data_IF_497818154405
#
_entry.id   IF_497818154405
#
_cell.length_a   1.000
_cell.length_b   1.000
_cell.length_c   1.000
_cell.angle_alpha   90.00
_cell.angle_beta   90.00
_cell.angle_gamma   90.00
#
_symmetry.space_group_name_H-M   'P 1'
#
loop_
_entity.id
_entity.type
_entity.pdbx_description
1 polymer ?
#
# COMPACT_ATOMS: atom_id res chain seq x y z
N UNK A 1 -59.80 -62.05 10.34
CA UNK A 1 -58.29 -61.59 10.53
C UNK A 1 -58.25 -59.75 10.30
N UNK A 2 -58.15 -59.51 11.56
CA UNK A 2 -58.06 -58.15 11.42
C UNK A 2 -56.96 -57.52 10.81
N UNK A 3 -57.09 -56.44 9.92
CA UNK A 3 -55.98 -55.99 9.67
C UNK A 3 -55.88 -54.10 9.89
N UNK A 4 -54.35 -53.88 10.75
CA UNK A 4 -54.18 -52.64 11.51
C UNK A 4 -53.71 -51.95 10.08
N UNK A 5 -54.48 -50.71 10.46
CA UNK A 5 -53.70 -49.77 9.21
C UNK A 5 -52.82 -49.25 10.08
N UNK A 6 -51.69 -49.05 9.84
CA UNK A 6 -50.83 -48.43 10.37
C UNK A 6 -50.57 -47.28 9.84
N UNK A 7 -51.34 -46.01 10.04
CA UNK A 7 -50.94 -44.55 9.80
C UNK A 7 -48.95 -43.90 10.04
N UNK A 8 -48.28 -44.46 9.23
CA UNK A 8 -46.51 -43.85 9.48
C UNK A 8 -47.46 -41.79 9.38
N UNK A 9 -47.06 -41.63 10.35
CA UNK A 9 -47.18 -39.96 9.88
C UNK A 9 -45.29 -39.56 10.16
N UNK A 10 -45.07 -39.42 8.83
CA UNK A 10 -43.74 -38.80 8.57
C UNK A 10 -43.69 -37.48 9.08
N UNK A 11 -43.25 -37.48 9.83
CA UNK A 11 -42.67 -36.03 10.59
C UNK A 11 -41.59 -35.23 9.84
N UNK A 12 -42.06 -34.65 8.23
CA UNK A 12 -41.15 -33.85 7.51
C UNK A 12 -40.41 -32.61 8.53
N UNK A 13 -39.36 -32.83 8.86
CA UNK A 13 -38.61 -31.49 9.79
C UNK A 13 -37.53 -31.29 8.68
N UNK A 14 -38.65 -29.85 8.38
CA UNK A 14 -38.21 -28.86 7.47
C UNK A 14 -36.87 -28.27 8.62
N UNK A 15 -35.89 -28.14 8.31
CA UNK A 15 -35.10 -27.75 9.22
C UNK A 15 -35.15 -26.22 8.11
N UNK A 16 -35.77 -24.92 8.66
CA UNK A 16 -35.77 -23.93 8.32
C UNK A 16 -33.86 -23.48 8.48
N UNK A 17 -33.33 -23.67 7.30
CA UNK A 17 -31.90 -23.19 7.26
C UNK A 17 -31.89 -21.52 7.54
N UNK A 18 -31.22 -21.10 8.53
CA UNK A 18 -31.19 -19.25 8.57
C UNK A 18 -30.75 -18.64 7.93
N UNK A 19 -31.64 -17.86 7.51
CA UNK A 19 -31.28 -16.89 6.13
C UNK A 19 -31.01 -15.65 6.95
N UNK A 20 -29.21 -15.57 6.29
CA UNK A 20 -29.07 -14.27 6.99
C UNK A 20 -28.91 -13.04 5.25
N UNK A 21 -29.98 -12.14 5.67
CA UNK A 21 -30.31 -11.42 4.93
C UNK A 21 -29.21 -10.03 4.86
N UNK A 22 -28.07 -10.05 4.05
CA UNK A 22 -27.53 -8.41 3.52
C UNK A 22 -28.39 -7.39 3.35
N UNK A 23 -28.08 -6.29 3.65
CA UNK A 23 -28.79 -5.32 3.74
C UNK A 23 -27.71 -4.32 2.71
N UNK A 24 -28.05 -3.32 1.45
CA UNK A 24 -27.77 -2.53 1.09
C UNK A 24 -28.71 -1.30 0.66
N UNK A 25 -27.82 -0.49 0.81
CA UNK A 25 -28.55 0.99 0.27
C UNK A 25 -27.46 2.03 -0.77
N UNK A 26 -28.00 2.06 -1.39
CA UNK A 26 -27.39 3.07 -2.63
C UNK A 26 -27.31 4.32 -2.56
N UNK A 27 -28.02 4.79 -2.07
CA UNK A 27 -28.43 6.33 -1.21
C UNK A 27 -27.45 6.94 -0.52
N UNK A 28 -26.95 5.87 0.05
CA UNK A 28 -26.09 6.52 1.26
C UNK A 28 -24.57 5.62 0.81
N UNK A 29 -23.52 7.28 -0.40
CA UNK A 29 -22.02 6.49 -0.70
C UNK A 29 -21.25 7.27 0.26
N UNK A 30 -20.07 6.56 0.19
CA UNK A 30 -18.47 7.35 1.02
C UNK A 30 -17.41 7.43 -0.27
N UNK A 31 -16.72 6.19 0.41
CA UNK A 31 -15.18 7.46 -0.45
C UNK A 31 -15.48 6.29 -2.48
N UNK A 32 -14.51 7.27 -3.27
CA UNK A 32 -14.20 6.88 -4.15
C UNK A 32 -12.98 5.75 -4.72
N UNK A 33 -12.95 4.54 -4.72
CA UNK A 33 -11.62 4.02 -5.44
C UNK A 33 -11.00 4.40 -6.63
N UNK A 34 -9.92 4.76 -5.87
CA UNK A 34 -8.57 4.81 -6.55
C UNK A 34 -8.15 4.09 -7.16
N UNK A 35 -7.59 2.60 -6.36
CA UNK A 35 -7.24 0.77 -6.86
C UNK A 35 -6.75 0.34 -6.41
N UNK A 36 -6.38 -0.81 -6.69
CA UNK A 36 -5.29 -1.75 -5.79
C UNK A 36 -4.15 -1.76 -6.59
N UNK A 37 -3.56 -2.17 -5.61
CA UNK A 37 -2.07 -2.27 -6.24
C UNK A 37 -0.88 -3.06 -5.26
N UNK A 38 0.47 -2.96 -6.14
CA UNK A 38 1.49 -4.01 -5.28
C UNK A 38 2.95 -2.65 -5.66
N UNK A 39 3.79 -2.69 -4.82
CA UNK A 39 5.24 -2.94 -5.37
C UNK A 39 5.55 -4.04 -6.10
N UNK A 40 6.37 -3.34 -7.26
CA UNK A 40 7.28 -3.62 -8.85
C UNK A 40 7.25 -5.09 -7.94
N UNK A 41 7.56 -5.75 -9.61
CA UNK A 41 7.90 -7.27 -9.37
C UNK A 41 9.63 -7.95 -9.31
N UNK A 42 10.02 -6.61 -8.63
CA UNK A 42 11.89 -6.89 -8.81
C UNK A 42 11.99 -6.93 -10.33
N UNK A 43 11.26 -6.04 -11.15
CA UNK A 43 11.44 -5.51 -12.41
C UNK A 43 10.85 -6.37 -13.45
N UNK A 44 10.43 -7.54 -13.02
CA UNK A 44 10.06 -8.96 -13.85
C UNK A 44 9.15 -8.23 -14.84
N UNK A 45 9.16 -8.73 -16.42
CA UNK A 45 8.67 -7.77 -17.11
C UNK A 45 8.39 -9.31 -18.63
N UNK A 46 8.43 -10.17 -18.02
CA UNK A 46 7.80 -11.19 -19.09
C UNK A 46 6.78 -11.24 -19.41
N UNK A 47 6.22 -11.87 -19.95
CA UNK A 47 4.46 -11.89 -20.98
C UNK A 47 3.53 -12.34 -19.72
N UNK A 48 4.16 -13.85 -19.32
CA UNK A 48 3.77 -14.42 -18.54
C UNK A 48 3.03 -13.49 -17.15
N UNK A 49 4.62 -13.22 -16.39
CA UNK A 49 4.26 -12.53 -15.66
C UNK A 49 3.35 -10.80 -15.61
N UNK A 50 3.31 -10.46 -16.33
CA UNK A 50 2.43 -9.33 -17.10
C UNK A 50 1.07 -9.68 -17.37
N UNK A 51 0.86 -10.97 -17.93
CA UNK A 51 -0.78 -11.25 -17.66
C UNK A 51 -1.09 -11.66 -17.11
N UNK A 52 -0.49 -12.65 -15.73
CA UNK A 52 -0.95 -12.84 -14.64
C UNK A 52 -1.00 -11.43 -13.15
N UNK A 53 -0.09 -9.88 -13.51
CA UNK A 53 -0.59 -9.11 -12.66
C UNK A 53 -1.51 -7.77 -13.41
N UNK A 54 -1.68 -8.44 -14.66
CA UNK A 54 -2.59 -7.19 -15.45
C UNK A 54 -4.07 -7.85 -15.38
N UNK A 55 -3.96 -9.25 -16.39
CA UNK A 55 -4.99 -9.25 -16.75
C UNK A 55 -6.12 -10.27 -16.25
N UNK A 56 -5.35 -10.84 -14.81
CA UNK A 56 -5.97 -11.94 -13.85
C UNK A 56 -6.17 -11.19 -12.35
N UNK A 57 -5.33 -10.69 -11.81
CA UNK A 57 -5.02 -9.92 -11.06
C UNK A 57 -5.80 -8.67 -10.84
N UNK A 58 -6.25 -8.09 -11.76
CA UNK A 58 -6.45 -6.31 -11.85
C UNK A 58 -5.82 -5.56 -11.12
N UNK A 59 -4.07 -5.65 -11.39
CA UNK A 59 -3.96 -4.53 -10.83
C UNK A 59 -4.26 -3.17 -11.30
N UNK A 60 -4.01 -2.62 -10.47
CA UNK A 60 -4.01 -0.65 -11.14
C UNK A 60 -3.70 0.35 -10.28
N UNK A 61 -2.39 -0.22 -9.39
CA UNK A 61 -1.78 0.43 -8.87
C UNK A 61 -0.17 -0.02 -8.45
N UNK A 62 0.58 0.37 -9.19
CA UNK A 62 2.24 -0.07 -9.52
C UNK A 62 3.18 1.53 -8.61
N UNK A 63 3.42 0.56 -7.55
CA UNK A 63 4.05 1.21 -6.31
C UNK A 63 5.71 0.91 -6.99
N UNK A 64 6.30 2.48 -7.13
CA UNK A 64 7.73 2.28 -7.50
C UNK A 64 8.90 3.00 -6.49
N UNK A 65 9.66 2.59 -6.40
CA UNK A 65 10.86 3.28 -5.49
C UNK A 65 11.62 4.58 -6.16
N UNK A 66 11.72 5.66 -5.77
CA UNK A 66 12.63 7.08 -6.41
C UNK A 66 13.83 6.32 -5.62
N UNK A 67 14.62 6.41 -5.98
CA UNK A 67 16.20 6.02 -5.53
C UNK A 67 17.32 7.15 -5.97
N UNK A 68 17.87 7.67 -5.47
CA UNK A 68 18.70 8.84 -5.96
C UNK A 68 20.26 8.20 -6.03
N UNK A 69 19.96 7.07 -5.76
CA UNK A 69 21.62 6.39 -5.86
C UNK A 69 21.42 5.22 -7.27
N UNK A 70 20.32 5.18 -7.78
CA UNK A 70 20.24 4.48 -9.00
C UNK A 70 21.09 5.14 -10.16
N UNK A 71 22.25 4.67 -10.53
CA UNK A 71 22.63 4.41 -11.86
C UNK A 71 21.69 4.55 -12.86
N UNK A 72 22.02 5.31 -14.25
CA UNK A 72 21.29 5.81 -15.62
C UNK A 72 21.89 4.47 -15.79
N UNK A 73 22.38 3.28 -15.87
CA UNK A 73 22.20 2.32 -15.99
C UNK A 73 21.64 1.39 -15.72
N UNK A 74 21.07 1.55 -14.11
CA UNK A 74 20.12 0.59 -13.30
C UNK A 74 18.56 1.08 -13.89
N UNK A 75 18.15 2.21 -14.12
CA UNK A 75 16.96 2.88 -14.77
C UNK A 75 16.85 2.22 -15.87
N UNK A 76 17.97 2.66 -16.77
CA UNK A 76 18.18 2.38 -18.50
C UNK A 76 17.39 0.20 -18.62
N UNK A 77 18.02 -0.14 -17.96
CA UNK A 77 18.09 -1.66 -18.17
C UNK A 77 16.72 -2.72 -17.09
N UNK A 78 16.34 -1.94 -16.11
CA UNK A 78 15.37 -2.36 -15.35
C UNK A 78 14.22 -1.51 -15.08
N UNK A 79 13.82 -0.69 -14.48
CA UNK A 79 13.14 -0.03 -13.80
C UNK A 79 11.70 0.79 -15.45
N UNK A 80 12.64 1.42 -16.27
CA UNK A 80 12.33 2.08 -17.33
C UNK A 80 11.44 0.68 -18.38
N UNK A 81 12.41 -0.07 -18.53
CA UNK A 81 11.61 -1.06 -19.15
C UNK A 81 10.39 -1.70 -18.73
N UNK A 82 10.74 -2.10 -17.42
CA UNK A 82 9.42 -2.71 -16.91
C UNK A 82 7.99 -1.92 -16.88
N UNK A 83 8.51 -0.62 -16.64
CA UNK A 83 7.26 0.13 -16.67
C UNK A 83 6.66 0.58 -17.88
N UNK A 84 6.99 0.59 -18.68
CA UNK A 84 6.96 0.69 -20.40
C UNK A 84 5.98 -0.38 -20.60
N UNK A 85 6.48 -1.83 -20.58
CA UNK A 85 5.85 -3.06 -21.06
C UNK A 85 4.63 -3.47 -19.65
N UNK A 86 5.05 -2.96 -18.49
CA UNK A 86 3.82 -2.89 -17.72
C UNK A 86 2.86 -1.78 -18.02
N UNK A 87 2.83 -0.76 -18.43
CA UNK A 87 1.82 0.13 -18.99
C UNK A 87 1.07 -0.21 -20.26
N UNK A 88 2.15 -0.87 -21.25
CA UNK A 88 1.67 -1.46 -22.70
C UNK A 88 0.48 -2.22 -22.33
N UNK A 89 1.35 -3.63 -21.68
CA UNK A 89 -0.06 -4.93 -20.79
C UNK A 89 -1.45 -3.87 -20.50
N UNK A 90 -1.20 -3.09 -19.99
CA UNK A 90 -2.04 -2.81 -19.13
C UNK A 90 -3.18 -1.69 -19.90
N UNK A 91 -2.62 -1.17 -20.55
CA UNK A 91 -3.36 -0.60 -21.99
C UNK A 91 -4.25 -1.47 -22.78
N UNK A 92 -3.26 -1.69 -23.40
CA UNK A 92 -3.92 -3.20 -24.72
C UNK A 92 -4.92 -4.31 -23.92
N UNK A 93 -4.94 -4.22 -22.49
CA UNK A 93 -6.28 -4.80 -21.85
C UNK A 93 -7.11 -3.51 -21.50
N UNK A 94 -6.98 -2.41 -21.37
CA UNK A 94 -8.03 -1.90 -21.10
C UNK A 94 -7.65 -0.81 -19.27
N UNK A 95 -7.17 -1.44 -18.80
CA UNK A 95 -6.78 -1.42 -17.41
C UNK A 95 -6.47 0.00 -16.79
N UNK A 96 -6.79 0.50 -16.07
CA UNK A 96 -6.16 2.13 -15.56
C UNK A 96 -5.73 1.57 -14.36
N UNK A 97 -3.98 1.45 -15.28
CA UNK A 97 -3.36 1.34 -14.43
C UNK A 97 -2.28 2.85 -14.15
N UNK A 98 -1.99 3.27 -12.58
CA UNK A 98 -1.59 4.35 -12.14
C UNK A 98 0.14 3.83 -11.60
N UNK A 99 0.89 4.70 -11.92
CA UNK A 99 1.88 4.98 -10.92
C UNK A 99 2.38 5.89 -9.89
N UNK A 100 3.04 5.05 -8.66
CA UNK A 100 2.88 6.07 -7.68
C UNK A 100 4.60 5.85 -6.71
N UNK A 101 4.95 7.11 -6.80
CA UNK A 101 6.76 6.90 -6.28
C UNK A 101 6.66 6.84 -4.58
N UNK A 102 7.38 6.25 -3.86
CA UNK A 102 8.58 6.59 -2.61
C UNK A 102 9.51 6.68 -2.66
N UNK A 103 10.37 7.62 -2.10
CA UNK A 103 11.42 7.72 -1.45
C UNK A 103 11.86 6.77 -0.45
N UNK A 104 12.74 6.04 -0.20
CA UNK A 104 13.23 5.46 0.39
C UNK A 104 14.50 6.10 1.71
N UNK A 105 15.11 6.86 0.51
CA UNK A 105 16.26 7.42 1.17
C UNK A 105 17.04 8.57 0.32
N UNK A 106 17.38 9.38 0.52
CA UNK A 106 18.31 10.30 0.07
C UNK A 106 19.35 10.52 -0.40
N UNK A 107 20.53 10.94 -0.62
CA UNK A 107 21.64 10.36 -1.30
C UNK A 107 22.60 10.78 -0.20
N UNK A 108 23.29 9.81 0.00
CA UNK A 108 24.23 9.58 1.31
C UNK A 108 25.24 11.13 1.51
N UNK A 109 25.41 11.69 1.00
CA UNK A 109 26.07 12.80 1.60
C UNK A 109 25.39 13.90 1.75
N UNK A 110 24.34 13.95 1.52
CA UNK A 110 23.21 14.63 2.10
C UNK A 110 22.50 14.06 3.52
N UNK A 111 22.92 13.06 4.15
CA UNK A 111 22.45 12.51 5.52
C UNK A 111 23.34 12.74 6.16
N UNK A 112 23.19 12.89 8.08
CA UNK A 112 23.66 13.24 8.85
C UNK A 112 25.25 12.04 8.78
N UNK A 113 24.37 10.69 8.68
CA UNK A 113 25.52 9.82 8.53
C UNK A 113 26.18 9.49 7.40
N UNK A 114 26.05 10.44 6.27
CA UNK A 114 26.54 10.10 5.59
C UNK A 114 26.59 8.36 4.67
N UNK A 115 25.45 8.23 4.82
CA UNK A 115 24.97 6.48 4.51
C UNK A 115 23.65 6.50 3.76
N UNK A 116 23.31 5.80 3.17
CA UNK A 116 22.27 5.56 2.70
C UNK A 116 20.81 4.47 3.53
N UNK A 117 21.48 3.93 4.66
CA UNK A 117 20.64 3.29 5.90
C UNK A 117 20.95 3.73 7.33
N UNK A 118 20.82 2.99 8.13
CA UNK A 118 21.18 2.98 9.49
C UNK A 118 22.00 1.89 9.81
N UNK A 119 23.73 1.84 9.91
CA UNK A 119 24.59 1.28 10.54
C UNK A 119 24.74 0.57 11.99
N UNK A 120 24.24 1.17 12.75
CA UNK A 120 24.23 1.06 14.16
C UNK A 120 23.59 -0.53 14.57
N UNK A 121 22.85 -0.98 13.77
CA UNK A 121 22.49 -2.38 14.10
C UNK A 121 23.00 -3.55 13.23
N UNK A 122 23.62 -3.27 11.70
CA UNK A 122 24.36 -3.91 10.69
C UNK A 122 25.74 -3.26 10.31
N UNK A 123 27.02 -4.08 9.76
CA UNK A 123 27.87 -3.46 9.65
C UNK A 123 27.83 -2.94 7.90
N UNK A 124 26.77 -3.18 7.29
CA UNK A 124 26.67 -2.80 6.13
C UNK A 124 25.51 -2.50 5.78
N UNK A 125 24.68 -1.71 5.15
CA UNK A 125 23.43 -1.83 4.43
C UNK A 125 23.07 -2.73 3.65
N UNK A 126 21.90 -3.26 4.09
CA UNK A 126 21.19 -4.74 3.48
C UNK A 126 21.83 -5.81 3.66
N UNK A 127 23.03 -5.86 4.84
CA UNK A 127 23.75 -7.20 4.91
C UNK A 127 22.80 -7.68 5.83
N UNK A 128 22.83 -9.03 5.92
CA UNK A 128 22.05 -10.04 6.88
C UNK A 128 21.70 -9.73 8.36
N UNK A 129 20.79 -9.17 8.93
CA UNK A 129 20.76 -8.31 10.36
C UNK A 129 20.94 -10.08 10.93
N UNK A 130 22.09 -9.10 12.16
CA UNK A 130 21.96 -10.08 13.12
C UNK A 130 20.43 -9.55 14.11
N UNK A 131 19.70 -10.81 13.83
CA UNK A 131 18.51 -11.05 14.38
C UNK A 131 17.87 -10.38 15.55
N UNK A 132 19.56 -9.83 16.26
CA UNK A 132 18.97 -9.43 17.82
C UNK A 132 19.13 -7.84 17.92
N UNK A 133 19.86 -7.03 16.72
CA UNK A 133 20.10 -5.26 16.84
C UNK A 133 18.85 -5.10 16.24
N UNK A 134 18.58 -3.58 17.13
CA UNK A 134 17.53 -2.80 16.79
C UNK A 134 18.20 -1.79 16.09
N UNK A 135 18.00 -0.89 14.76
CA UNK A 135 18.24 0.61 14.59
C UNK A 135 18.25 1.45 15.34
N UNK A 136 19.28 2.23 15.96
CA UNK A 136 19.32 3.28 17.02
C UNK A 136 20.09 4.40 16.32
N UNK A 137 20.55 4.49 15.34
CA UNK A 137 21.13 5.51 14.89
C UNK A 137 20.18 7.12 15.37
N UNK A 138 20.97 7.95 15.66
CA UNK A 138 20.32 9.40 15.85
C UNK A 138 21.04 10.23 14.99
N UNK A 139 21.32 9.89 13.65
CA UNK A 139 22.20 10.50 12.90
C UNK A 139 21.53 9.98 11.42
N UNK A 140 20.61 9.23 11.11
CA UNK A 140 19.77 8.92 9.85
C UNK A 140 18.88 9.82 9.42
N UNK A 141 19.37 11.25 8.98
CA UNK A 141 18.37 11.91 8.45
C UNK A 141 19.05 12.81 7.71
N UNK A 142 18.08 13.32 7.21
CA UNK A 142 18.51 14.19 5.57
C UNK A 142 18.77 15.79 6.43
N UNK A 143 19.82 16.26 6.15
CA UNK A 143 20.09 17.55 6.41
C UNK A 143 19.50 18.64 6.29
N UNK A 144 19.15 19.81 6.66
CA UNK A 144 18.03 20.86 5.92
C UNK A 144 19.00 21.60 5.14
N UNK A 145 20.29 21.67 4.80
CA UNK A 145 21.32 22.14 3.77
C UNK A 145 21.02 21.78 2.78
N UNK A 146 20.55 20.57 2.64
CA UNK A 146 19.75 19.63 1.29
C UNK A 146 18.86 19.45 1.12
N UNK A 147 17.81 20.43 1.68
CA UNK A 147 16.31 20.27 1.22
C UNK A 147 15.79 20.88 -0.26
N UNK A 148 16.53 21.70 -0.28
CA UNK A 148 16.25 22.42 -1.85
C UNK A 148 17.07 21.10 -3.20
N UNK A 149 18.12 20.77 -3.09
CA UNK A 149 18.73 19.96 -3.91
C UNK A 149 17.84 18.09 -3.56
N UNK A 150 17.49 18.20 -2.53
CA UNK A 150 16.54 17.20 -2.59
C UNK A 150 15.00 17.17 -3.34
N UNK A 151 14.58 18.34 -3.30
CA UNK A 151 12.92 18.68 -4.36
C UNK A 151 13.90 18.97 -5.70
N UNK A 152 14.86 19.63 -5.97
CA UNK A 152 14.98 19.90 -7.57
C UNK A 152 15.26 18.11 -8.07
N UNK A 153 16.39 17.64 -7.10
CA UNK A 153 16.69 16.24 -7.77
C UNK A 153 15.05 14.98 -8.15
N UNK A 154 14.48 15.59 -6.59
CA UNK A 154 13.22 14.99 -6.87
C UNK A 154 12.53 15.24 -8.37
N UNK A 155 11.87 17.05 -8.40
CA UNK A 155 11.65 17.15 -9.55
C UNK A 155 12.06 16.48 -10.97
N UNK A 156 13.14 16.57 -11.26
CA UNK A 156 14.13 15.94 -12.37
C UNK A 156 14.02 14.83 -12.66
N UNK A 157 13.93 13.76 -11.55
CA UNK A 157 13.75 12.54 -11.62
C UNK A 157 12.06 12.49 -12.06
N UNK A 158 11.08 12.67 -11.41
CA UNK A 158 10.26 13.12 -12.37
C UNK A 158 9.62 13.39 -13.50
N UNK A 159 10.79 14.51 -13.81
CA UNK A 159 10.57 15.03 -15.04
C UNK A 159 11.27 13.47 -16.07
N UNK A 160 12.06 12.87 -15.49
CA UNK A 160 12.91 12.01 -16.50
C UNK A 160 11.98 10.84 -16.35
N UNK A 161 11.12 10.30 -15.34
CA UNK A 161 10.42 9.31 -15.53
C UNK A 161 9.12 10.01 -17.50
N UNK A 162 8.66 10.69 -17.16
CA UNK A 162 7.82 11.51 -18.16
C UNK A 162 8.37 11.61 -19.58
N UNK A 163 9.53 11.78 -19.30
CA UNK A 163 10.28 12.49 -20.76
C UNK A 163 10.68 10.64 -20.94
N UNK A 164 11.23 9.95 -20.37
CA UNK A 164 11.70 8.74 -20.81
C UNK A 164 10.89 7.54 -21.18
N UNK A 165 9.53 7.56 -20.16
CA UNK A 165 8.97 6.21 -20.27
C UNK A 165 7.59 6.61 -21.14
N UNK A 166 7.33 7.81 -21.33
CA UNK A 166 6.00 8.79 -21.65
C UNK A 166 4.31 8.25 -20.64
N UNK A 167 4.96 8.00 -19.49
CA UNK A 167 4.18 8.02 -17.87
C UNK A 167 4.29 9.01 -17.37
N UNK A 168 3.26 9.79 -16.86
CA UNK A 168 3.19 10.64 -15.85
C UNK A 168 2.73 10.00 -14.43
N UNK A 169 3.57 9.61 -13.71
CA UNK A 169 2.50 9.10 -12.35
C UNK A 169 1.96 9.95 -11.75
N UNK A 170 0.90 9.24 -10.97
CA UNK A 170 -0.29 9.84 -10.13
C UNK A 170 0.42 10.48 -9.00
N UNK A 171 1.13 9.76 -8.11
CA UNK A 171 1.19 10.32 -6.58
C UNK A 171 2.58 9.91 -6.20
N UNK A 172 3.52 11.19 -5.65
CA UNK A 172 4.78 10.90 -4.70
C UNK A 172 5.03 11.08 -3.65
N UNK A 173 5.69 10.62 -2.85
CA UNK A 173 6.01 10.45 -1.63
C UNK A 173 7.40 10.67 -1.06
N UNK A 174 7.59 11.77 0.06
CA UNK A 174 9.03 12.52 0.13
C UNK A 174 9.76 11.26 0.90
N UNK A 175 9.29 10.62 1.61
CA UNK A 175 9.77 9.35 2.26
C UNK A 175 8.93 8.16 3.09
N UNK A 176 9.43 7.37 2.37
CA UNK A 176 8.71 6.05 3.43
C UNK A 176 9.36 5.53 4.65
N UNK A 177 8.22 5.55 5.59
CA UNK A 177 8.56 5.18 6.74
C UNK A 177 9.45 6.11 7.76
N UNK A 178 8.99 7.15 8.10
CA UNK A 178 9.88 8.20 8.26
C UNK A 178 9.78 8.33 9.78
N UNK A 179 9.59 7.31 10.25
CA UNK A 179 9.62 7.50 12.01
C UNK A 179 11.33 6.80 12.37
N UNK A 180 11.43 5.81 10.71
CA UNK A 180 11.80 4.42 11.54
C UNK A 180 13.63 4.61 10.91
N UNK A 181 14.47 3.57 11.92
CA UNK A 181 15.52 3.49 11.18
C UNK A 181 15.83 2.13 10.92
N UNK A 182 15.81 1.52 9.47
CA UNK A 182 16.03 0.22 8.76
C UNK A 182 17.88 -0.21 8.73
N UNK A 183 17.98 -0.99 8.97
CA UNK A 183 19.58 -1.82 8.31
C UNK A 183 19.14 -1.87 6.79
N UNK A 184 18.16 -1.49 5.84
CA UNK A 184 18.09 -1.41 4.61
C UNK A 184 17.92 0.35 4.23
N UNK A 185 17.98 0.66 3.07
CA UNK A 185 17.45 1.59 2.91
C UNK A 185 16.35 2.89 3.45
N UNK A 186 16.62 3.84 4.02
CA UNK A 186 15.64 4.09 5.16
C UNK A 186 16.54 5.84 5.10
N UNK A 187 15.39 6.66 5.92
CA UNK A 187 15.88 7.92 6.57
C UNK A 187 14.68 8.21 7.41
N UNK A 188 15.25 8.91 8.50
CA UNK A 188 14.27 9.23 9.51
C UNK A 188 13.61 10.41 9.67
N UNK A 189 13.25 11.23 9.99
CA UNK A 189 12.73 12.19 10.23
C UNK A 189 11.28 13.03 11.35
N UNK A 190 11.35 13.81 12.09
CA UNK A 190 10.40 14.17 13.17
C UNK A 190 9.17 14.72 12.15
N UNK A 191 8.32 14.61 12.79
CA UNK A 191 7.08 15.49 12.01
C UNK A 191 7.33 16.87 11.85
N UNK A 192 8.44 18.17 12.41
CA UNK A 192 8.30 19.09 11.95
C UNK A 192 9.87 19.02 10.55
N UNK A 193 10.45 18.27 10.57
CA UNK A 193 11.68 18.26 9.66
C UNK A 193 10.55 17.68 7.95
N UNK A 194 9.51 16.96 8.25
CA UNK A 194 9.24 15.87 7.47
C UNK A 194 7.83 16.94 6.57
N UNK A 195 7.43 18.01 7.33
CA UNK A 195 6.58 18.67 7.31
C UNK A 195 7.37 20.21 6.75
N UNK A 196 8.60 20.14 6.32
CA UNK A 196 9.51 21.11 6.09
C UNK A 196 9.81 20.78 5.13
N UNK A 197 10.51 19.39 4.52
CA UNK A 197 10.42 18.94 3.44
C UNK A 197 9.56 18.90 2.60
N UNK A 198 8.26 18.31 2.71
CA UNK A 198 7.22 18.48 2.22
C UNK A 198 6.95 19.75 1.34
N UNK A 199 7.12 20.59 2.05
CA UNK A 199 6.86 22.48 1.61
C UNK A 199 7.79 22.68 1.18
N UNK A 200 9.26 21.87 0.73
CA UNK A 200 9.97 22.62 -0.22
C UNK A 200 9.99 21.74 -1.66
N UNK A 201 9.60 21.19 -1.22
CA UNK A 201 9.31 19.31 -2.18
C UNK A 201 7.95 19.92 -3.02
N UNK A 202 7.14 20.43 -2.45
CA UNK A 202 5.61 20.34 -3.23
C UNK A 202 6.15 21.89 -4.30
N UNK A 203 6.44 23.01 -3.38
CA UNK A 203 6.77 24.14 -3.82
C UNK A 203 7.92 24.10 -5.30
N UNK A 204 8.52 23.45 -5.21
CA UNK A 204 9.45 23.43 -6.27
C UNK A 204 8.81 22.13 -7.51
N UNK A 205 8.21 21.00 -7.22
CA UNK A 205 7.10 20.84 -8.35
C UNK A 205 6.17 21.36 -8.94
N UNK A 206 5.30 22.18 -7.88
CA UNK A 206 4.30 23.77 -8.50
C UNK A 206 5.21 24.52 -9.46
N UNK A 207 6.36 25.05 -8.87
CA UNK A 207 7.24 26.33 -9.92
C UNK A 207 7.63 25.08 -11.59
N UNK A 208 7.80 23.92 -11.21
CA UNK A 208 8.05 23.13 -12.24
C UNK A 208 6.78 22.42 -13.34
N UNK A 209 5.79 23.11 -12.79
CA UNK A 209 4.37 22.85 -13.58
C UNK A 209 3.89 21.01 -13.71
N UNK A 210 4.25 20.53 -12.29
CA UNK A 210 4.52 18.82 -12.29
C UNK A 210 3.07 18.30 -11.81
N UNK A 211 1.96 17.86 -12.77
CA UNK A 211 0.61 17.67 -12.03
C UNK A 211 0.90 16.05 -11.11
N UNK A 212 1.44 16.28 -10.01
CA UNK A 212 1.23 15.15 -9.31
C UNK A 212 0.65 15.26 -8.11
N UNK A 213 0.26 14.49 -7.67
CA UNK A 213 -0.36 14.26 -5.90
C UNK A 213 0.73 14.05 -5.15
N UNK A 214 0.82 14.73 -3.99
CA UNK A 214 1.64 14.00 -2.65
C UNK A 214 1.08 13.21 -2.12
N UNK A 215 1.00 12.10 -1.78
CA UNK A 215 0.95 11.13 -0.31
C UNK A 215 1.94 11.09 0.49
N UNK A 216 1.50 10.74 1.68
CA UNK A 216 2.43 10.50 3.09
C UNK A 216 1.63 10.52 4.46
N UNK A 217 1.89 10.26 5.18
CA UNK A 217 3.76 10.26 5.76
C UNK A 217 4.57 8.61 5.29
N UNK A 218 3.47 7.62 5.48
CA UNK A 218 3.95 6.10 5.15
C UNK A 218 4.08 6.00 6.48
N UNK A 219 4.03 6.26 7.52
CA UNK A 219 4.23 5.96 9.00
C UNK A 219 3.13 4.33 9.25
N UNK A 220 3.39 3.69 10.25
CA UNK A 220 2.38 2.49 10.37
C UNK A 220 1.10 3.21 10.43
N UNK A 221 0.29 2.45 10.53
CA UNK A 221 -1.31 2.54 10.17
C UNK A 221 -2.07 2.44 11.50
N UNK A 222 -1.75 3.41 12.66
CA UNK A 222 -2.01 3.33 13.62
C UNK A 222 -2.92 5.29 13.98
N UNK A 223 -3.68 5.29 14.37
CA UNK A 223 -4.69 6.68 14.69
C UNK A 223 -3.74 7.79 14.89
N UNK A 224 -3.23 7.11 16.02
CA UNK A 224 -2.05 7.79 17.07
C UNK A 224 -0.90 8.33 16.06
N UNK A 225 -0.41 7.78 15.68
CA UNK A 225 0.78 7.82 15.10
C UNK A 225 -0.03 8.90 13.65
N UNK A 226 -0.74 8.30 12.47
CA UNK A 226 -1.33 9.09 11.82
C UNK A 226 -1.56 10.58 12.14
N UNK A 227 -2.04 10.70 13.53
CA UNK A 227 -2.72 12.16 14.27
C UNK A 227 -0.98 12.71 14.85
N UNK A 228 0.24 12.02 14.95
CA UNK A 228 1.61 12.95 15.26
C UNK A 228 1.77 13.87 13.93
N UNK A 229 1.90 12.88 12.85
CA UNK A 229 2.21 13.90 11.38
C UNK A 229 1.03 14.55 11.25
N UNK A 230 -0.15 14.43 11.41
CA UNK A 230 -1.46 15.38 10.45
C UNK A 230 -1.07 16.54 11.70
N UNK A 231 -1.10 16.45 12.94
CA UNK A 231 -1.11 17.48 13.76
C UNK A 231 -0.15 18.65 13.44
N UNK A 232 1.06 18.15 13.19
CA UNK A 232 2.27 19.38 12.74
C UNK A 232 1.69 19.57 10.88
N UNK A 233 1.46 19.03 10.25
CA UNK A 233 1.17 19.26 8.66
C UNK A 233 -0.05 20.01 8.51
N UNK A 234 -1.46 19.73 9.25
CA UNK A 234 -2.74 20.19 9.51
C UNK A 234 -2.35 21.43 10.07
N UNK A 235 -1.66 21.92 10.54
CA UNK A 235 -1.79 23.19 11.50
C UNK A 235 -1.02 24.04 10.56
N UNK A 236 -0.15 23.76 9.64
CA UNK A 236 0.53 24.19 8.45
C UNK A 236 0.02 25.04 7.50
N UNK A 237 -0.68 26.08 7.38
CA UNK A 237 -1.44 26.80 6.39
C UNK A 237 -0.92 26.47 4.68
N UNK A 238 0.16 26.11 4.82
CA UNK A 238 1.10 25.90 3.29
C UNK A 238 0.90 24.21 2.94
N UNK A 239 0.98 23.73 3.87
CA UNK A 239 2.01 22.28 4.26
C UNK A 239 0.21 21.61 3.78
N UNK A 240 -1.00 22.23 5.19
CA UNK A 240 -2.17 21.21 4.55
C UNK A 240 -2.77 21.31 2.79
N UNK A 241 -2.40 22.14 2.55
CA UNK A 241 -2.97 22.24 0.81
C UNK A 241 -2.31 21.42 -0.02
N UNK A 242 -0.93 21.06 0.42
CA UNK A 242 0.44 20.43 0.02
C UNK A 242 0.06 19.06 -0.17
N UNK A 243 -0.13 18.14 1.18
CA UNK A 243 -0.22 17.09 1.12
C UNK A 243 -1.98 16.67 0.65
N UNK A 244 -1.84 16.00 -0.56
CA UNK A 244 -3.30 15.78 -0.93
C UNK A 244 -4.05 14.84 -0.37
N UNK A 245 -3.25 13.20 -0.02
CA UNK A 245 -3.26 12.18 0.45
C UNK A 245 -2.34 11.31 2.26
N UNK A 246 -3.96 11.16 2.62
CA UNK A 246 -3.31 10.93 3.92
C UNK A 246 -2.64 9.05 3.50
N UNK A 247 -1.27 8.82 3.67
CA UNK A 247 -1.51 7.26 3.90
C UNK A 247 -0.27 6.39 4.89
N UNK A 248 -1.01 5.39 4.96
CA UNK A 248 -0.53 4.39 6.00
C UNK A 248 0.35 3.26 5.62
N UNK A 249 1.00 2.38 6.45
CA UNK A 249 1.40 0.77 6.06
C UNK A 249 0.37 -0.01 7.34
N UNK A 250 0.32 -1.01 6.59
CA UNK A 250 -0.13 -1.90 7.47
C UNK A 250 0.46 -3.05 8.28
N UNK A 251 2.11 -2.74 8.60
CA UNK A 251 2.84 -3.78 9.68
C UNK A 251 2.69 -2.60 11.18
N UNK A 252 3.16 -3.72 12.24
CA UNK A 252 3.42 -2.93 13.11
C UNK A 252 4.97 -2.55 13.48
N UNK A 253 6.14 -2.65 12.53
CA UNK A 253 7.40 -2.92 12.46
C UNK A 253 8.05 -2.38 11.09
N UNK A 254 7.21 -2.53 10.53
CA UNK A 254 7.92 -2.12 8.78
C UNK A 254 7.88 -3.40 8.16
N UNK A 255 7.81 -4.66 9.13
CA UNK A 255 7.68 -5.84 8.51
C UNK A 255 6.77 -6.82 8.89
N UNK A 256 6.70 -6.78 9.83
CA UNK A 256 5.33 -7.87 10.37
C UNK A 256 4.14 -7.29 10.01
N UNK A 257 3.15 -7.92 9.42
CA UNK A 257 1.62 -7.75 9.57
C UNK A 257 1.05 -7.16 10.74
N UNK A 258 0.36 -5.98 10.50
CA UNK A 258 -0.46 -5.50 12.22
C UNK A 258 -2.25 -5.82 11.71
N UNK A 259 -2.78 -6.80 12.39
CA UNK A 259 -3.94 -6.70 12.24
C UNK A 259 -4.88 -5.23 12.63
N UNK A 260 -5.63 -5.29 11.48
CA UNK A 260 -6.40 -3.75 11.17
C UNK A 260 -7.50 -4.11 12.02
N UNK A 261 -8.18 -2.82 13.11
CA UNK A 261 -9.33 -3.04 13.88
C UNK A 261 -9.86 -1.69 13.61
N UNK A 262 -11.24 -1.94 13.48
CA UNK A 262 -12.12 -1.42 13.12
C UNK A 262 -12.31 0.53 13.61
N UNK A 263 -12.10 0.37 14.95
CA UNK A 263 -11.77 1.63 15.68
C UNK A 263 -10.54 2.32 15.24
N UNK A 264 -9.62 1.69 14.81
CA UNK A 264 -8.16 2.24 14.83
C UNK A 264 -8.38 3.49 13.16
N UNK A 265 -9.15 1.91 12.19
CA UNK A 265 -9.41 2.44 10.87
C UNK A 265 -10.44 3.83 10.67
N UNK A 266 -11.47 3.46 11.23
CA UNK A 266 -12.47 4.92 11.69
C UNK A 266 -12.15 6.12 12.09
N UNK A 267 -10.73 5.77 13.57
CA UNK A 267 -10.28 7.25 13.63
C UNK A 267 -9.01 7.72 12.46
N UNK A 268 -8.40 6.98 11.57
CA UNK A 268 -7.33 7.73 11.40
C UNK A 268 -8.84 7.87 9.68
N UNK A 269 -9.54 7.47 9.40
CA UNK A 269 -10.36 8.36 8.47
C UNK A 269 -11.30 9.85 8.86
N UNK A 270 -11.31 9.65 9.99
CA UNK A 270 -11.63 10.73 10.70
C UNK A 270 -10.92 12.03 11.06
N UNK A 271 -9.04 11.73 11.14
CA UNK A 271 -8.20 12.81 10.61
C UNK A 271 -8.02 13.08 9.77
N UNK A 272 -7.89 12.16 8.56
CA UNK A 272 -8.18 12.61 7.05
C UNK A 272 -9.02 13.23 6.48
N UNK A 273 -10.33 12.73 6.92
CA UNK A 273 -11.39 13.46 6.33
C UNK A 273 -12.15 14.60 7.34
N UNK A 274 -11.12 14.95 8.40
CA UNK A 274 -11.30 16.48 8.95
C UNK A 274 -10.87 17.71 8.06
N UNK A 275 -10.00 17.58 7.52
CA UNK A 275 -9.10 18.37 5.93
C UNK A 275 -9.37 17.94 4.66
N UNK A 276 -10.71 17.00 4.10
CA UNK A 276 -10.99 16.28 3.19
C UNK A 276 -10.12 15.52 1.96
N UNK A 277 -9.25 14.97 2.52
CA UNK A 277 -8.04 14.13 2.69
C UNK A 277 -8.38 12.90 2.18
N UNK A 278 -7.86 12.14 1.04
CA UNK A 278 -8.17 10.77 1.38
C UNK A 278 -7.03 9.92 2.26
N UNK A 279 -7.68 8.39 2.41
CA UNK A 279 -6.61 7.67 3.09
C UNK A 279 -6.39 6.33 2.44
N UNK A 280 -5.12 6.44 2.66
CA UNK A 280 -4.65 5.38 1.85
C UNK A 280 -3.84 4.29 2.59
N UNK A 281 -3.89 2.99 2.74
CA UNK A 281 -3.04 1.77 2.71
C UNK A 281 -1.89 1.63 1.52
N UNK A 282 -0.64 2.22 1.91
CA UNK A 282 -0.08 2.06 0.83
C UNK A 282 1.24 1.33 0.85
N UNK A 283 1.76 0.50 1.65
CA UNK A 283 2.22 -0.75 1.87
C UNK A 283 1.87 -1.75 2.95
N UNK A 284 1.31 -3.19 2.77
CA UNK A 284 1.81 -4.14 3.32
C UNK A 284 1.97 -5.95 3.05
N UNK A 285 2.44 -6.48 3.77
CA UNK A 285 2.79 -7.78 3.51
C UNK A 285 3.07 -8.87 4.45
N UNK A 286 3.32 -9.92 4.60
CA UNK A 286 3.90 -10.49 5.74
C UNK A 286 3.02 -11.75 6.08
N UNK A 287 1.70 -11.55 5.48
CA UNK A 287 0.67 -12.98 5.42
C UNK A 287 1.20 -14.56 5.07
N UNK A 288 1.35 -15.33 5.88
CA UNK A 288 1.87 -16.71 5.19
C UNK A 288 0.75 -17.23 4.14
N UNK A 289 1.24 -17.85 3.06
CA UNK A 289 0.31 -18.63 2.31
C UNK A 289 -0.14 -20.30 3.01
N UNK A 290 -1.23 -19.62 3.43
CA UNK A 290 -2.50 -20.59 4.51
C UNK A 290 -3.42 -19.78 4.59
N UNK A 291 -4.60 -20.68 4.26
CA UNK A 291 -5.80 -19.97 4.76
C UNK A 291 -5.42 -19.27 6.23
N UNK A 292 -5.49 -20.39 7.23
CA UNK A 292 -5.48 -19.96 7.94
C UNK A 292 -4.21 -20.91 9.69
N UNK A 293 -3.93 -19.77 9.92
CA UNK A 293 -2.71 -20.55 10.69
C UNK A 293 -2.46 -19.83 12.51
N UNK A 294 -1.92 -20.19 12.91
CA UNK A 294 -2.11 -20.23 14.83
C UNK A 294 -0.92 -19.36 14.85
N UNK A 295 0.53 -18.95 14.48
CA UNK A 295 1.64 -18.61 14.64
C UNK A 295 1.73 -17.13 13.82
N UNK A 296 1.27 -17.27 12.53
CA UNK A 296 1.39 -15.60 11.82
C UNK A 296 0.15 -15.48 11.07
N UNK A 297 -0.42 -14.35 11.06
CA UNK A 297 -1.68 -14.46 10.13
C UNK A 297 -1.49 -15.01 8.91
N UNK A 298 -2.88 -15.80 8.40
CA UNK A 298 -2.50 -16.13 6.83
C UNK A 298 -3.73 -15.63 6.04
N UNK A 299 -3.85 -15.97 4.73
CA UNK A 299 -4.32 -14.93 3.61
C UNK A 299 -6.00 -14.80 3.91
N UNK A 300 -6.38 -15.74 4.93
CA UNK A 300 -8.07 -14.67 5.18
C UNK A 300 -7.94 -13.44 6.20
N UNK A 301 -6.62 -13.86 7.50
CA UNK A 301 -6.24 -12.74 7.82
C UNK A 301 -6.47 -11.10 7.14
N UNK A 302 -5.41 -11.65 5.59
CA UNK A 302 -5.31 -10.34 4.44
C UNK A 302 -6.75 -9.51 4.17
N UNK A 303 -7.69 -11.34 4.13
CA UNK A 303 -9.19 -10.54 3.54
C UNK A 303 -9.61 -9.75 4.54
N UNK A 304 -9.68 -10.06 6.02
CA UNK A 304 -10.06 -9.50 7.00
C UNK A 304 -9.37 -7.58 6.72
N UNK A 305 -8.72 -7.80 6.91
CA UNK A 305 -7.62 -6.25 7.01
C UNK A 305 -8.12 -5.78 5.49
N UNK A 306 -8.09 -6.29 4.68
CA UNK A 306 -8.55 -5.39 3.24
C UNK A 306 -10.31 -4.51 3.80
N UNK A 307 -10.99 -5.79 3.90
CA UNK A 307 -12.45 -5.56 4.46
C UNK A 307 -12.57 -4.09 5.53
N UNK A 308 -11.85 -4.68 6.66
CA UNK A 308 -11.73 -3.47 7.42
C UNK A 308 -11.51 -2.31 7.37
N UNK A 309 -10.32 -2.24 6.36
CA UNK A 309 -9.63 -0.66 5.82
C UNK A 309 -10.59 -0.01 4.93
N UNK A 310 -11.02 -1.18 4.00
CA UNK A 310 -12.59 -0.80 3.14
C UNK A 310 -13.72 -0.40 3.98
N UNK A 311 -14.51 -1.21 4.57
CA UNK A 311 -15.46 -0.81 5.41
C UNK A 311 -15.15 0.03 6.51
N UNK A 312 -14.55 0.42 7.07
CA UNK A 312 -14.34 1.25 8.69
C UNK A 312 -13.43 2.52 8.35
N UNK A 313 -11.91 2.36 7.43
CA UNK A 313 -10.98 3.32 6.94
C UNK A 313 -11.71 4.39 5.84
N UNK A 314 -12.70 3.70 4.85
CA UNK A 314 -12.83 3.94 3.99
C UNK A 314 -11.62 4.72 2.72
N UNK A 315 -10.45 3.40 3.08
CA UNK A 315 -9.60 3.89 1.93
C UNK A 315 -10.14 4.09 0.96
N UNK A 316 -9.36 4.70 -0.32
CA UNK A 316 -9.47 4.82 -1.21
C UNK A 316 -8.42 4.16 -2.16
N UNK A 317 -7.44 3.83 -1.79
CA UNK A 317 -6.40 3.08 -2.43
C UNK A 317 -5.46 1.75 -1.38
N UNK A 318 -5.53 0.50 -1.64
CA UNK A 318 -4.64 -0.56 -0.93
C UNK A 318 -3.61 -1.35 -1.60
N UNK A 319 -2.22 -0.99 -1.64
CA UNK A 319 -1.28 -1.18 -1.98
C UNK A 319 -0.24 -2.52 -1.23
N UNK A 320 -0.35 -3.91 -1.63
CA UNK A 320 0.98 -4.33 -1.00
C UNK A 320 2.17 -4.43 -1.72
N UNK A 321 3.18 -5.36 -0.50
CA UNK A 321 4.65 -4.95 -0.70
C UNK A 321 4.97 -6.02 -1.89
N UNK A 322 5.63 -6.58 -2.58
CA UNK A 322 5.97 -7.20 -3.53
C UNK A 322 5.46 -8.03 -4.99
N UNK A 323 5.10 -7.23 -6.03
CA UNK A 323 4.11 -8.58 -6.52
C UNK A 323 4.96 -10.16 -6.86
N UNK A 324 6.41 -9.63 -6.54
CA UNK A 324 6.86 -11.47 -6.99
C UNK A 324 8.30 -11.27 -6.02
N UNK A 325 8.27 -12.90 -5.77
CA UNK A 325 9.44 -13.33 -4.87
C UNK A 325 9.77 -14.74 -5.69
N UNK A 326 11.21 -15.68 -5.23
CA UNK A 326 11.42 -16.51 -5.43
C UNK A 326 12.20 -17.41 -4.53
N UNK A 327 12.97 -18.36 -4.78
CA UNK A 327 13.47 -19.68 -3.86
C UNK A 327 14.36 -18.70 -3.42
N UNK A 328 15.03 -18.00 -4.16
CA UNK A 328 16.41 -17.73 -4.00
C UNK A 328 16.63 -16.27 -2.82
N UNK A 329 15.50 -16.03 -2.46
CA UNK A 329 15.27 -14.96 -1.29
C UNK A 329 15.05 -15.63 0.03
N UNK A 330 15.54 -15.65 1.22
CA UNK A 330 15.05 -16.07 2.08
C UNK A 330 13.66 -16.11 3.00
N UNK A 331 12.46 -15.52 2.45
CA UNK A 331 11.37 -15.06 2.80
C UNK A 331 10.54 -15.94 2.27
N UNK A 332 10.63 -17.09 0.79
CA UNK A 332 9.66 -18.17 0.46
C UNK A 332 8.40 -17.21 0.59
N UNK A 333 8.70 -16.41 -0.26
CA UNK A 333 7.08 -15.70 -0.83
C UNK A 333 6.12 -15.20 -0.25
N UNK A 334 6.85 -15.04 1.74
CA UNK A 334 6.13 -14.44 2.36
C UNK A 334 5.55 -12.73 2.32
N UNK A 335 6.43 -11.91 1.89
CA UNK A 335 6.32 -10.74 1.22
C UNK A 335 6.04 -10.36 -0.41
N UNK A 336 5.31 -11.79 -0.90
CA UNK A 336 5.14 -11.44 -2.47
C UNK A 336 3.75 -12.23 -2.82
N UNK A 337 3.08 -11.71 -3.82
CA UNK A 337 1.59 -12.08 -4.14
C UNK A 337 2.03 -13.18 -5.47
N UNK A 338 3.12 -13.22 -5.81
CA UNK A 338 3.45 -14.43 -6.76
C UNK A 338 4.88 -14.98 -5.50
N UNK A 339 4.91 -16.01 -5.94
CA UNK A 339 6.53 -16.77 -5.49
C UNK A 339 6.77 -17.80 -6.92
N UNK A 340 7.78 -17.96 -7.31
CA UNK A 340 8.19 -18.45 -8.15
C UNK A 340 7.33 -18.35 -9.50
N UNK A 341 6.65 -17.68 -9.70
CA UNK A 341 6.27 -17.29 -10.73
C UNK A 341 4.37 -17.83 -10.60
N UNK A 342 4.23 -18.87 -9.18
CA UNK A 342 2.89 -18.97 -8.98
C UNK A 342 2.63 -17.87 -8.26
N UNK A 343 0.86 -18.01 -8.31
CA UNK A 343 0.10 -16.89 -7.22
C UNK A 343 -0.20 -18.06 -6.07
N UNK A 344 0.23 -17.22 -5.00
CA UNK A 344 -0.08 -17.97 -3.94
C UNK A 344 -1.81 -17.57 -3.55
N UNK A 345 -1.89 -17.93 -2.25
CA UNK A 345 -3.25 -17.37 -1.68
C UNK A 345 -3.58 -16.37 -1.37
N UNK A 346 -2.44 -15.14 -0.57
CA UNK A 346 -2.29 -13.95 -0.82
C UNK A 346 -2.82 -13.30 -1.72
N UNK A 347 -2.03 -13.82 -3.01
CA UNK A 347 -2.87 -13.41 -4.50
C UNK A 347 -4.59 -13.39 -4.77
N UNK A 348 -4.54 -14.57 -4.47
CA UNK A 348 -5.89 -14.96 -4.47
C UNK A 348 -7.22 -14.19 -3.36
N UNK A 349 -6.71 -14.25 -2.90
CA UNK A 349 -7.54 -12.88 -1.85
C UNK A 349 -7.44 -11.78 -2.22
N UNK A 350 -6.22 -11.35 -2.51
CA UNK A 350 -6.37 -9.75 -3.08
C UNK A 350 -6.36 -9.31 -4.71
N UNK A 351 -7.51 -10.51 -5.32
CA UNK A 351 -7.67 -10.65 -6.68
C UNK A 351 -9.19 -10.28 -6.58
N UNK A 352 -9.43 -10.98 -5.04
CA UNK A 352 -11.40 -10.50 -4.99
C UNK A 352 -11.79 -9.00 -4.65
N UNK A 353 -10.78 -8.32 -4.59
CA UNK A 353 -10.90 -7.06 -4.31
C UNK A 353 -10.63 -6.16 -5.91
N UNK A 354 -9.24 -6.69 -5.98
CA UNK A 354 -8.71 -6.04 -7.32
C UNK A 354 -9.12 -6.10 -8.27
N UNK A 355 -9.93 -7.09 -8.45
CA UNK A 355 -10.40 -7.47 -9.91
C UNK A 355 -11.65 -6.85 -10.13
N UNK A 356 -12.54 -7.01 -8.99
CA UNK A 356 -14.21 -6.50 -8.71
C UNK A 356 -14.30 -5.27 -8.34
N UNK A 357 -13.32 -4.36 -7.75
CA UNK A 357 -13.97 -3.12 -7.56
C UNK A 357 -12.49 -2.46 -7.91
N UNK A 358 -13.50 -1.58 -9.27
CA UNK A 358 -12.47 -0.93 -10.31
C UNK A 358 -12.00 0.51 -9.29
N UNK A 359 -11.35 1.34 -10.20
CA UNK A 359 -10.78 2.77 -10.11
C UNK A 359 -12.37 3.49 -10.91
N UNK A 360 -12.79 4.17 -10.06
CA UNK A 360 -14.24 5.05 -10.03
C UNK A 360 -15.54 4.50 -8.95
N UNK A 361 -15.33 3.62 -8.44
CA UNK A 361 -16.30 2.67 -8.01
C UNK A 361 -15.86 3.17 -6.38
N UNK A 362 -17.91 3.62 -6.44
CA UNK A 362 -18.30 4.03 -4.87
C UNK A 362 -18.74 3.02 -3.75
N UNK A 363 -18.59 3.32 -2.81
CA UNK A 363 -18.52 2.49 -1.49
C UNK A 363 -19.81 2.31 -1.46
N UNK A 364 -20.88 1.78 -1.39
CA UNK A 364 -22.32 2.07 -0.51
C UNK A 364 -22.50 1.72 0.69
N UNK A 365 -23.81 2.01 1.24
CA UNK A 365 -23.80 1.62 2.64
C UNK A 365 -24.74 0.21 2.41
N UNK A 366 -23.69 -0.66 3.46
CA UNK A 366 -24.13 -2.34 3.24
C UNK A 366 -23.72 -2.44 5.00
N UNK A 367 -24.77 -3.91 5.28
CA UNK A 367 -24.24 -4.31 6.48
C UNK A 367 -25.01 -6.05 6.14
N UNK A 368 -24.89 -6.82 7.35
CA UNK A 368 -25.19 -7.93 7.99
C UNK A 368 -25.85 -8.09 9.60
N UNK A 369 -26.50 -8.85 9.89
CA UNK A 369 -27.00 -8.88 10.98
C UNK A 369 -26.11 -9.89 11.88
N UNK A 370 -25.32 -10.78 11.08
CA UNK A 370 -24.08 -12.05 11.38
C UNK A 370 -22.69 -11.33 11.34
N UNK A 371 -22.32 -11.16 12.76
CA UNK A 371 -20.98 -10.77 12.27
C UNK A 371 -19.49 -11.53 12.08
N UNK A 372 -20.59 -12.73 11.58
CA UNK A 372 -19.17 -13.85 11.17
C UNK A 372 -19.73 -13.49 9.70
N UNK A 373 -20.25 -12.90 9.15
CA UNK A 373 -20.38 -12.63 7.46
C UNK A 373 -19.90 -10.46 7.52
N UNK A 374 -18.52 -11.00 7.09
CA UNK A 374 -18.11 -9.51 6.42
C UNK A 374 -18.80 -9.14 5.10
N UNK A 375 -19.47 -7.88 5.36
CA UNK A 375 -19.57 -7.09 4.30
C UNK A 375 -19.64 -5.90 3.88
N UNK A 376 -18.78 -5.50 2.35
CA UNK A 376 -18.92 -4.23 2.01
C UNK A 376 -19.01 -4.00 0.50
N UNK A 377 -19.94 -3.09 0.21
CA UNK A 377 -20.47 -3.32 -1.61
C UNK A 377 -19.84 -1.45 -2.18
N UNK A 378 -20.03 -1.93 -3.70
CA UNK A 378 -19.40 -1.20 -4.05
C UNK A 378 -20.35 -1.11 -5.48
N UNK A 379 -20.42 0.47 -5.59
CA UNK A 379 -21.23 0.86 -7.67
C UNK A 379 -20.46 1.29 -8.55
N UNK A 380 -20.27 0.68 -9.66
CA UNK A 380 -19.68 1.08 -10.66
C UNK A 380 -20.35 2.43 -11.64
#
# INVERSE_FOLDING_TARGET
>A
MKQFLLIVIAAVCLNSFSQINIALNDSLVYQEITGFGAFGGDNQNNDAFLTNVVNDLGLTICRENFNFSHSDGTWSSTQKPYMQNLQAKASANKEPLIWIFSVWTPNAYWKANNQVCDTTCSSKCNAQMDKSSTCNGTTNYLLSSYYNDFAIESAAFFKKVISETGITPYAYNIQNEPAFNEPYVSCKYTPEQYNSLLKITKKEFIKQGLPVKFFGPEDMGRATTLKEWTNVIFSDTVSVNYLDICAVHGYSDGINAAKGEAPGWSSMYSIASSKKKQLWMSETSGYLDTWLDQEKPGSFSLAQDIYMALKFGKINAWVWWSLNDNQTKPTNGLYALLYNAVPTKNYYVSKNYYRYIRPGAVQIESSSPDNSVYVVAFKH
#
